data_IF_987168751542
#
_entry.id   IF_987168751542
#
_cell.length_a   1.000
_cell.length_b   1.000
_cell.length_c   1.000
_cell.angle_alpha   90.00
_cell.angle_beta   90.00
_cell.angle_gamma   90.00
#
_symmetry.space_group_name_H-M   'P 1'
#
loop_
_entity.id
_entity.type
_entity.pdbx_description
1 polymer ?
#
# COMPACT_ATOMS: atom_id res chain seq x y z
N UNK A 1 -4.31 32.62 -10.75
CA UNK A 1 -4.36 31.45 -9.56
C UNK A 1 -5.09 30.39 -9.95
N UNK A 2 -6.31 29.96 -10.81
CA UNK A 2 -6.59 28.51 -11.50
C UNK A 2 -5.22 27.72 -11.77
N UNK A 3 -4.18 28.32 -12.69
CA UNK A 3 -3.08 27.27 -13.36
C UNK A 3 -2.23 27.08 -11.95
N UNK A 4 -2.29 27.66 -11.25
CA UNK A 4 -0.72 27.14 -10.07
C UNK A 4 -1.77 25.83 -9.26
N UNK A 5 -3.00 25.85 -9.55
CA UNK A 5 -4.17 24.61 -8.80
C UNK A 5 -3.74 23.44 -9.59
N UNK A 6 -3.62 23.35 -11.27
CA UNK A 6 -3.62 22.63 -11.75
C UNK A 6 -2.16 22.24 -11.84
N UNK A 7 -1.32 22.90 -11.58
CA UNK A 7 0.19 22.65 -11.55
C UNK A 7 0.60 21.96 -10.37
N UNK A 8 -0.04 22.46 -9.31
CA UNK A 8 0.08 21.47 -7.74
C UNK A 8 -1.09 20.27 -7.99
N UNK A 9 -1.87 20.04 -9.20
CA UNK A 9 -2.64 18.51 -9.23
C UNK A 9 -1.59 17.93 -9.88
N UNK A 10 -1.06 18.56 -11.13
CA UNK A 10 0.30 17.44 -11.78
C UNK A 10 1.51 17.00 -10.97
N UNK A 11 1.52 17.87 -10.08
CA UNK A 11 2.76 17.90 -9.29
C UNK A 11 2.58 16.72 -8.41
N UNK A 12 1.40 16.87 -7.73
CA UNK A 12 0.83 15.64 -6.68
C UNK A 12 0.98 14.10 -7.75
N UNK A 13 0.48 14.34 -8.47
CA UNK A 13 -0.33 13.02 -9.46
C UNK A 13 1.06 12.03 -10.14
N UNK A 14 1.77 13.49 -10.65
CA UNK A 14 3.48 12.75 -10.89
C UNK A 14 4.44 12.04 -9.70
N UNK A 15 4.08 13.15 -8.76
CA UNK A 15 4.88 12.92 -7.10
C UNK A 15 4.53 11.17 -6.49
N UNK A 16 3.27 11.04 -6.48
CA UNK A 16 2.26 9.90 -5.86
C UNK A 16 2.97 8.54 -7.22
N UNK A 17 3.57 8.85 -8.34
CA UNK A 17 4.07 7.66 -8.93
C UNK A 17 5.17 7.29 -8.53
N UNK A 18 6.16 8.69 -8.64
CA UNK A 18 7.47 8.55 -7.92
C UNK A 18 7.78 7.62 -6.67
N UNK A 19 6.83 7.78 -5.64
CA UNK A 19 7.13 7.72 -4.27
C UNK A 19 6.29 6.51 -4.39
N UNK A 20 5.42 6.17 -5.05
CA UNK A 20 5.01 4.42 -5.38
C UNK A 20 6.00 3.53 -5.58
N UNK A 21 6.94 4.56 -7.29
CA UNK A 21 8.32 3.39 -7.87
C UNK A 21 9.35 2.89 -6.88
N UNK A 22 9.56 4.06 -6.02
CA UNK A 22 10.30 3.95 -4.32
C UNK A 22 10.06 3.26 -3.77
N UNK A 23 8.85 2.82 -3.33
CA UNK A 23 8.54 1.90 -2.62
C UNK A 23 8.21 0.45 -3.01
N UNK A 24 8.07 0.34 -4.21
CA UNK A 24 7.85 -1.01 -4.88
C UNK A 24 9.16 -1.59 -4.95
N UNK A 25 10.86 -0.66 -4.59
CA UNK A 25 11.89 -1.71 -4.83
C UNK A 25 12.15 -1.93 -3.34
N UNK A 26 11.73 -1.54 -2.05
CA UNK A 26 12.13 -1.97 -1.03
C UNK A 26 10.87 -3.71 -0.93
N UNK A 27 9.87 -3.27 -1.67
CA UNK A 27 8.54 -4.44 -1.37
C UNK A 27 9.33 -5.28 -2.54
N UNK A 28 9.76 -5.35 -3.58
CA UNK A 28 10.52 -6.49 -3.91
C UNK A 28 11.48 -7.18 -3.37
N UNK A 29 12.53 -6.02 -2.65
CA UNK A 29 13.60 -6.87 -2.23
C UNK A 29 12.97 -7.77 -1.07
N UNK A 30 11.88 -7.57 -0.47
CA UNK A 30 11.55 -8.39 0.63
C UNK A 30 11.14 -9.15 0.36
N UNK A 31 10.20 -9.41 -0.86
CA UNK A 31 10.09 -10.30 -1.84
C UNK A 31 11.11 -11.36 -2.05
N UNK A 32 12.29 -11.15 -2.45
CA UNK A 32 13.47 -11.28 -2.75
C UNK A 32 14.30 -12.28 -1.92
N UNK A 33 14.38 -11.58 -0.57
CA UNK A 33 14.48 -12.06 0.57
C UNK A 33 13.64 -13.00 1.05
N UNK A 34 12.48 -12.44 1.27
CA UNK A 34 11.42 -14.29 1.62
C UNK A 34 11.68 -15.14 0.43
N UNK A 35 11.83 -15.36 -0.89
CA UNK A 35 12.04 -16.29 -2.01
C UNK A 35 13.12 -17.27 -1.56
N UNK A 36 14.23 -16.29 -0.96
CA UNK A 36 15.61 -17.15 -0.76
C UNK A 36 14.94 -17.58 0.74
N UNK A 37 14.78 -17.17 1.68
CA UNK A 37 14.12 -17.99 2.67
C UNK A 37 12.92 -19.31 2.23
N UNK A 38 12.44 -18.89 1.85
CA UNK A 38 11.22 -19.47 1.69
C UNK A 38 11.74 -21.08 0.74
N UNK A 39 13.23 -20.62 -0.38
CA UNK A 39 13.86 -21.67 -0.97
C UNK A 39 14.00 -22.89 0.13
N UNK A 40 14.98 -22.39 0.96
CA UNK A 40 15.87 -23.07 1.86
C UNK A 40 14.89 -23.86 2.89
N UNK A 41 13.62 -23.58 2.85
CA UNK A 41 12.80 -24.18 3.82
C UNK A 41 12.19 -25.10 3.12
N UNK A 42 11.91 -24.86 1.28
CA UNK A 42 11.15 -25.94 0.82
C UNK A 42 12.38 -27.11 0.38
N UNK A 43 13.60 -26.58 0.42
CA UNK A 43 14.94 -27.66 0.26
C UNK A 43 15.58 -28.62 1.05
N UNK A 44 15.64 -27.99 2.75
CA UNK A 44 15.81 -28.20 3.48
C UNK A 44 15.38 -29.66 3.78
N UNK A 45 16.43 -30.76 3.80
CA UNK A 45 16.30 -32.26 4.38
C UNK A 45 15.59 -32.62 5.70
N UNK A 46 15.14 -33.43 5.82
CA UNK A 46 14.85 -33.69 7.23
C UNK A 46 15.88 -33.65 8.66
N UNK A 47 15.54 -32.97 9.13
CA UNK A 47 16.60 -32.42 10.35
C UNK A 47 17.47 -31.78 10.24
N UNK A 48 17.16 -30.25 9.41
CA UNK A 48 18.04 -29.13 8.90
C UNK A 48 18.06 -28.48 10.44
N UNK A 49 18.76 -27.88 11.14
CA UNK A 49 18.59 -27.81 12.69
C UNK A 49 17.93 -26.59 13.17
N UNK A 50 17.64 -25.54 12.11
CA UNK A 50 17.13 -24.55 12.07
C UNK A 50 15.51 -24.11 11.19
N UNK A 51 14.88 -24.94 11.34
CA UNK A 51 13.56 -24.81 10.75
C UNK A 51 12.76 -23.81 11.30
N UNK A 52 12.72 -23.64 12.76
CA UNK A 52 12.26 -22.69 13.50
C UNK A 52 12.76 -21.44 13.16
N UNK A 53 13.65 -21.33 13.25
CA UNK A 53 14.60 -19.72 12.85
C UNK A 53 14.40 -19.60 11.57
N UNK A 54 13.98 -20.86 10.35
CA UNK A 54 14.03 -19.70 9.14
C UNK A 54 12.73 -19.70 9.06
N UNK A 55 11.38 -19.90 9.73
CA UNK A 55 10.13 -19.55 9.73
C UNK A 55 9.95 -18.01 10.54
N UNK A 56 11.42 -18.09 11.56
CA UNK A 56 10.59 -16.53 12.21
C UNK A 56 11.69 -15.73 11.79
N UNK A 57 12.31 -16.42 10.77
CA UNK A 57 13.00 -15.26 10.10
C UNK A 57 11.80 -14.94 9.04
N UNK A 58 11.22 -15.39 8.06
CA UNK A 58 10.10 -15.54 7.47
C UNK A 58 8.89 -14.48 8.02
N UNK A 59 8.81 -14.28 9.51
CA UNK A 59 7.99 -13.73 10.16
C UNK A 59 8.23 -12.15 10.37
N UNK A 60 9.32 -12.11 10.13
CA UNK A 60 9.93 -10.92 10.33
C UNK A 60 10.17 -9.90 9.29
N UNK A 61 10.61 -10.72 7.81
CA UNK A 61 10.53 -10.49 6.41
C UNK A 61 8.99 -10.19 6.71
N UNK A 62 8.07 -10.88 6.60
CA UNK A 62 6.73 -10.48 6.55
C UNK A 62 6.14 -9.36 7.33
N UNK A 63 6.46 -8.76 8.53
CA UNK A 63 6.66 -7.59 9.77
C UNK A 63 7.30 -6.30 8.58
N UNK A 64 8.14 -6.45 8.04
CA UNK A 64 8.71 -5.18 7.35
C UNK A 64 8.06 -5.14 6.18
N UNK A 65 7.18 -6.07 5.19
CA UNK A 65 6.87 -5.94 4.04
C UNK A 65 5.36 -5.69 4.43
N UNK A 66 4.81 -5.82 5.30
CA UNK A 66 3.61 -5.41 6.23
C UNK A 66 3.21 -3.97 6.01
N UNK A 67 4.31 -3.55 6.87
CA UNK A 67 5.12 -1.91 7.27
C UNK A 67 4.94 -1.22 6.12
N UNK A 68 5.71 -1.63 5.06
CA UNK A 68 5.89 -0.91 3.69
C UNK A 68 4.43 -1.01 3.02
N UNK A 69 3.65 -2.10 2.73
CA UNK A 69 2.57 -2.28 2.18
C UNK A 69 1.60 -1.11 2.87
N UNK A 70 1.24 -1.20 4.09
CA UNK A 70 0.72 0.22 4.72
C UNK A 70 1.08 1.32 4.49
N UNK A 71 2.16 1.71 4.69
CA UNK A 71 2.92 2.88 4.39
C UNK A 71 2.33 3.29 2.81
N UNK A 72 2.61 2.43 2.12
CA UNK A 72 2.36 2.47 0.80
C UNK A 72 0.35 2.75 0.30
N UNK A 73 -0.23 2.43 1.13
CA UNK A 73 -1.57 2.43 1.43
C UNK A 73 -1.81 3.83 1.97
N UNK A 74 -1.15 4.34 2.86
CA UNK A 74 -1.39 5.76 3.73
C UNK A 74 -0.74 6.90 2.58
N UNK A 75 0.25 6.61 1.78
CA UNK A 75 0.78 7.56 0.87
C UNK A 75 -0.30 7.59 -0.25
N UNK A 76 -0.91 6.81 -0.89
CA UNK A 76 -1.58 6.57 -1.52
C UNK A 76 -2.75 7.17 -1.48
N UNK A 77 -3.59 6.98 -0.34
CA UNK A 77 -4.67 7.83 0.46
C UNK A 77 -4.28 9.00 0.06
N UNK A 78 -3.17 9.17 0.95
CA UNK A 78 -2.41 11.21 0.95
C UNK A 78 -2.35 11.92 0.01
N UNK A 79 -2.00 11.31 -1.32
CA UNK A 79 -1.77 12.04 -2.61
C UNK A 79 -3.10 12.22 -3.00
N UNK A 80 -4.36 11.35 -2.56
CA UNK A 80 -5.45 11.39 -3.42
C UNK A 80 -6.38 12.47 -2.45
N UNK A 81 -5.88 12.23 -1.47
CA UNK A 81 -6.67 13.60 -0.62
C UNK A 81 -6.14 14.85 -1.00
N UNK A 82 -4.93 15.02 -1.23
CA UNK A 82 -4.39 16.27 -1.71
C UNK A 82 -4.95 16.74 -3.31
N UNK A 83 -4.96 15.70 -4.07
CA UNK A 83 -5.52 15.43 -5.14
C UNK A 83 -6.88 15.97 -5.32
N UNK A 84 -7.89 15.59 -4.63
CA UNK A 84 -9.50 16.13 -4.71
C UNK A 84 -9.13 17.29 -4.19
N UNK A 85 -8.39 17.75 -3.20
CA UNK A 85 -8.33 19.35 -2.66
C UNK A 85 -8.35 20.24 -3.60
N UNK A 86 -7.30 19.94 -4.38
CA UNK A 86 -7.11 20.72 -5.71
C UNK A 86 -7.90 21.02 -6.76
N UNK A 87 -9.24 19.39 -7.03
CA UNK A 87 -9.64 19.51 -8.12
C UNK A 87 -10.91 20.03 -7.35
N UNK A 88 -11.08 20.18 -6.32
CA UNK A 88 -12.11 21.67 -5.67
C UNK A 88 -12.12 22.67 -5.49
N UNK A 89 -10.62 22.68 -5.18
CA UNK A 89 -10.30 24.78 -5.28
C UNK A 89 -10.56 25.02 -7.19
N UNK A 90 -9.56 24.17 -7.65
CA UNK A 90 -9.81 24.59 -9.17
C UNK A 90 -11.29 24.84 -9.71
N UNK A 91 -12.51 24.24 -9.37
CA UNK A 91 -14.04 23.78 -9.29
C UNK A 91 -14.58 24.69 -8.92
N UNK A 92 -14.23 25.13 -7.37
CA UNK A 92 -14.77 26.45 -7.32
C UNK A 92 -14.24 27.64 -7.81
N UNK A 93 -12.76 27.92 -8.07
CA UNK A 93 -12.77 28.74 -9.08
C UNK A 93 -13.23 29.16 -10.55
N UNK A 94 -13.11 27.78 -10.89
CA UNK A 94 -13.89 27.85 -12.15
C UNK A 94 -15.43 27.99 -12.48
N UNK A 95 -16.14 27.97 -10.81
CA UNK A 95 -17.85 28.45 -10.61
C UNK A 95 -17.72 29.67 -10.53
N UNK A 96 -16.94 30.28 -9.57
CA UNK A 96 -17.03 31.50 -9.10
C UNK A 96 -16.78 32.42 -10.48
N UNK A 97 -15.45 32.03 -10.91
CA UNK A 97 -15.26 33.00 -12.62
C UNK A 97 -16.39 32.30 -13.65
N UNK A 98 -17.11 32.01 -13.74
CA UNK A 98 -18.13 31.70 -13.96
C UNK A 98 -18.79 32.57 -14.55
N UNK A 99 -19.31 33.71 -13.57
CA UNK A 99 -19.95 34.85 -13.53
C UNK A 99 -19.21 35.81 -14.75
N UNK A 100 -17.99 35.18 -14.83
CA UNK A 100 -17.11 36.07 -16.27
C UNK A 100 -16.46 35.60 -17.18
N UNK A 101 -15.87 34.22 -16.95
CA UNK A 101 -15.02 33.25 -17.37
C UNK A 101 -15.74 32.77 -19.20
N UNK A 102 -14.71 32.93 -19.85
CA UNK A 102 -15.18 32.38 -21.57
C UNK A 102 -14.86 31.32 -21.50
N UNK A 103 -14.84 29.83 -20.70
CA UNK A 103 -14.14 28.90 -20.53
C UNK A 103 -15.94 27.63 -20.88
N UNK A 104 -16.20 27.57 -21.83
CA UNK A 104 -17.46 26.78 -21.89
C UNK A 104 -17.20 25.55 -21.05
N UNK A 105 -18.35 25.42 -20.24
CA UNK A 105 -18.60 24.12 -19.36
C UNK A 105 -18.02 22.86 -19.69
N UNK A 106 -17.97 22.24 -20.88
CA UNK A 106 -17.71 21.01 -21.22
C UNK A 106 -15.74 20.93 -21.30
N UNK A 107 -15.25 21.99 -21.02
CA UNK A 107 -13.46 22.43 -21.24
C UNK A 107 -13.29 22.61 -19.42
N UNK A 108 -14.14 22.43 -18.58
CA UNK A 108 -13.97 22.52 -16.76
C UNK A 108 -13.53 21.29 -16.34
N UNK A 109 -12.41 21.13 -15.40
CA UNK A 109 -12.19 20.36 -14.54
C UNK A 109 -13.47 18.82 -14.14
N UNK A 110 -14.91 19.48 -13.93
CA UNK A 110 -15.82 18.55 -13.29
C UNK A 110 -16.92 18.61 -14.16
N UNK A 111 -16.48 18.95 -15.76
CA UNK A 111 -16.98 18.40 -16.79
C UNK A 111 -17.53 17.03 -17.22
N UNK A 112 -18.40 16.05 -17.37
CA UNK A 112 -18.13 14.84 -17.62
C UNK A 112 -17.68 14.28 -18.78
N UNK A 113 -16.70 13.95 -18.96
CA UNK A 113 -15.28 13.63 -19.85
C UNK A 113 -15.42 12.30 -20.70
N UNK A 114 -15.88 12.25 -22.29
CA UNK A 114 -16.19 11.41 -22.33
C UNK A 114 -15.24 10.83 -23.51
N UNK A 115 -15.15 9.34 -23.13
CA UNK A 115 -13.49 8.98 -24.19
C UNK A 115 -14.53 8.60 -25.64
N UNK A 116 -14.04 8.57 -26.35
CA UNK A 116 -14.74 7.67 -27.69
C UNK A 116 -15.17 6.50 -28.18
N UNK A 117 -14.16 5.45 -27.54
CA UNK A 117 -15.12 4.03 -26.88
C UNK A 117 -14.55 3.66 -25.54
N UNK A 118 -15.62 3.10 -24.72
CA UNK A 118 -14.52 2.77 -23.83
C UNK A 118 -15.54 1.38 -22.95
N UNK A 119 -14.72 0.13 -22.45
CA UNK A 119 -14.83 -1.09 -22.05
C UNK A 119 -14.60 -1.40 -20.79
N UNK A 120 -15.54 -1.77 -20.07
CA UNK A 120 -14.87 -2.23 -18.85
C UNK A 120 -14.00 -3.80 -18.58
N UNK A 121 -14.05 -4.74 -19.51
CA UNK A 121 -13.92 -5.91 -19.65
C UNK A 121 -12.10 -5.78 -19.51
N UNK A 122 -11.32 -6.46 -18.74
CA UNK A 122 -10.22 -6.76 -18.82
C UNK A 122 -8.98 -7.20 -19.85
N UNK A 123 -9.95 -7.86 -20.74
CA UNK A 123 -9.20 -8.71 -21.87
C UNK A 123 -9.68 -7.35 -23.09
N UNK A 124 -10.33 -6.66 -22.61
CA UNK A 124 -10.33 -5.14 -24.16
C UNK A 124 -8.95 -5.15 -23.87
N UNK A 125 -8.30 -4.24 -25.54
CA UNK A 125 -7.71 -3.26 -25.58
C UNK A 125 -8.31 -1.69 -25.74
N UNK A 126 -9.57 -1.49 -25.18
CA UNK A 126 -10.45 -0.44 -25.39
C UNK A 126 -10.28 0.45 -24.05
N UNK A 127 -10.50 1.48 -24.00
CA UNK A 127 -10.12 2.35 -22.75
C UNK A 127 -11.28 1.81 -21.38
N UNK A 128 -10.95 1.70 -19.79
CA UNK A 128 -11.56 1.65 -18.86
C UNK A 128 -11.82 2.98 -17.88
N UNK A 129 -12.87 2.54 -17.13
CA UNK A 129 -12.85 3.55 -15.86
C UNK A 129 -12.23 3.25 -14.62
N UNK A 130 -11.00 3.05 -14.95
CA UNK A 130 -10.02 3.18 -13.72
C UNK A 130 -9.71 4.22 -13.76
N UNK A 131 -9.48 4.49 -12.07
CA UNK A 131 -8.43 5.71 -11.48
C UNK A 131 -7.39 4.99 -10.82
N UNK A 132 -6.34 5.95 -11.47
CA UNK A 132 -4.83 5.35 -10.99
C UNK A 132 -4.70 5.54 -9.38
N UNK A 133 -5.10 6.38 -8.76
CA UNK A 133 -5.41 6.64 -7.38
C UNK A 133 -5.96 5.73 -6.60
N UNK A 134 -6.99 5.35 -7.12
CA UNK A 134 -7.38 3.74 -6.83
C UNK A 134 -6.85 2.64 -6.54
N UNK A 135 -6.03 2.56 -7.93
CA UNK A 135 -5.65 1.18 -8.81
C UNK A 135 -3.85 0.85 -7.21
N UNK A 136 -3.53 2.47 -7.54
CA UNK A 136 -2.36 2.23 -6.48
C UNK A 136 -2.83 1.76 -4.97
N UNK A 137 -3.88 2.32 -4.23
CA UNK A 137 -4.43 2.02 -3.05
C UNK A 137 -4.72 0.33 -3.39
N UNK A 138 -5.28 -0.16 -4.21
CA UNK A 138 -5.19 -1.85 -4.41
C UNK A 138 -4.21 -2.48 -4.68
N UNK A 139 -3.01 -1.62 -5.05
CA UNK A 139 -1.82 -2.66 -5.34
C UNK A 139 -1.43 -2.83 -3.55
N UNK A 140 -1.09 -1.43 -2.74
CA UNK A 140 -1.20 -1.73 -1.72
C UNK A 140 -1.27 -2.59 -0.67
N UNK A 141 -2.64 -3.07 -1.29
CA UNK A 141 -3.97 -3.53 -0.22
C UNK A 141 -3.73 -5.12 -0.62
N UNK A 142 -3.40 -5.57 -1.80
CA UNK A 142 -3.08 -6.88 -1.99
C UNK A 142 -1.86 -7.05 -1.51
N UNK A 143 -0.71 -6.02 -1.68
CA UNK A 143 0.70 -6.08 -0.97
C UNK A 143 0.59 -6.64 0.43
N UNK A 144 -0.56 -6.13 1.01
CA UNK A 144 -0.70 -6.24 2.54
C UNK A 144 -0.88 -7.61 2.84
N UNK A 145 -2.01 -7.22 2.16
CA UNK A 145 -2.89 -9.35 2.18
C UNK A 145 -1.62 -10.44 1.97
N UNK A 146 -1.32 -10.04 1.12
CA UNK A 146 0.24 -11.41 0.51
C UNK A 146 0.88 -11.30 2.12
N UNK A 147 1.61 -10.11 2.37
CA UNK A 147 2.67 -10.69 3.58
C UNK A 147 1.74 -10.72 4.82
N UNK A 148 0.47 -10.38 5.28
CA UNK A 148 -0.24 -10.72 6.13
C UNK A 148 -0.43 -12.28 6.48
N UNK A 149 -0.95 -13.55 4.87
CA UNK A 149 -0.75 -14.66 4.83
C UNK A 149 0.65 -15.46 4.93
N UNK A 150 1.78 -14.65 4.64
CA UNK A 150 2.63 -15.32 4.75
C UNK A 150 3.04 -15.10 6.13
N UNK A 151 2.93 -14.03 6.84
CA UNK A 151 3.31 -14.11 8.14
C UNK A 151 2.59 -15.26 8.95
N UNK A 152 1.22 -15.84 8.51
CA UNK A 152 0.50 -16.15 9.25
C UNK A 152 0.73 -17.49 9.19
N UNK A 153 1.12 -17.82 7.85
CA UNK A 153 1.94 -19.45 7.46
C UNK A 153 2.89 -19.41 8.29
N UNK A 154 3.76 -18.60 8.63
CA UNK A 154 5.16 -19.01 8.67
C UNK A 154 5.07 -19.02 10.62
N UNK A 155 3.83 -17.99 10.90
CA UNK A 155 3.99 -18.15 12.79
C UNK A 155 3.11 -19.79 12.63
N UNK A 156 2.49 -19.81 12.01
CA UNK A 156 1.81 -21.24 12.48
C UNK A 156 2.62 -22.59 12.47
N UNK A 157 3.82 -22.36 11.43
CA UNK A 157 4.38 -22.93 11.26
C UNK A 157 5.41 -23.07 12.60
N UNK A 158 6.20 -22.30 12.92
CA UNK A 158 6.83 -21.63 14.49
C UNK A 158 6.19 -22.08 15.69
N UNK A 159 4.99 -22.26 15.55
CA UNK A 159 3.75 -22.97 16.48
C UNK A 159 4.24 -24.37 16.91
N UNK A 160 3.93 -24.99 15.55
CA UNK A 160 4.15 -26.62 15.50
C UNK A 160 5.69 -26.72 16.02
N UNK A 161 6.04 -26.16 14.83
CA UNK A 161 7.89 -26.71 15.56
C UNK A 161 8.21 -26.48 16.62
N UNK A 162 7.94 -25.53 17.56
CA UNK A 162 7.96 -25.34 19.08
C UNK A 162 7.47 -26.39 20.22
N UNK A 163 6.21 -26.80 19.48
CA UNK A 163 5.13 -27.49 20.44
C UNK A 163 6.03 -29.27 20.16
N UNK A 164 6.90 -29.30 19.11
CA UNK A 164 7.29 -31.03 18.77
C UNK A 164 8.68 -30.87 19.02
N UNK A 165 9.94 -29.60 19.08
CA UNK A 165 10.86 -29.57 19.80
C UNK A 165 11.03 -29.02 21.00
N UNK A 166 12.73 -29.43 21.10
CA UNK A 166 13.10 -28.94 22.48
C UNK A 166 12.85 -27.75 23.04
N UNK A 167 12.20 -27.11 23.42
CA UNK A 167 12.06 -26.27 23.88
C UNK A 167 13.69 -24.98 25.11
N UNK A 168 13.93 -24.52 23.89
CA UNK A 168 15.02 -23.03 24.33
C UNK A 168 14.14 -22.20 25.25
N UNK A 169 14.52 -21.48 26.39
CA UNK A 169 14.29 -20.55 27.27
C UNK A 169 13.56 -19.75 26.64
N UNK A 170 14.05 -19.09 25.71
CA UNK A 170 14.09 -17.78 24.89
C UNK A 170 12.68 -17.77 23.80
N UNK A 171 12.65 -19.12 23.09
CA UNK A 171 11.47 -19.49 22.37
C UNK A 171 9.98 -18.65 22.65
N UNK A 172 9.65 -19.34 23.52
CA UNK A 172 7.96 -18.75 24.12
C UNK A 172 8.62 -16.90 24.12
N UNK A 173 9.06 -16.42 24.53
CA UNK A 173 8.88 -14.82 24.05
C UNK A 173 9.40 -13.98 22.87
N UNK A 174 10.23 -14.80 21.87
CA UNK A 174 10.30 -14.91 20.73
C UNK A 174 8.66 -15.06 19.94
N UNK A 175 7.77 -15.98 20.17
CA UNK A 175 6.88 -16.65 19.40
C UNK A 175 6.26 -15.41 20.12
N UNK A 176 5.52 -15.38 21.29
CA UNK A 176 4.89 -14.38 21.66
C UNK A 176 5.26 -12.49 21.20
N UNK A 177 6.10 -12.60 20.51
CA UNK A 177 6.68 -11.03 20.47
C UNK A 177 6.07 -10.67 19.03
N UNK A 178 5.91 -11.73 18.40
CA UNK A 178 5.93 -12.02 16.58
C UNK A 178 4.52 -11.15 16.51
N UNK A 179 3.08 -11.76 17.20
CA UNK A 179 1.94 -11.75 17.08
C UNK A 179 1.84 -9.92 17.78
N UNK A 180 2.13 -10.16 18.66
CA UNK A 180 2.37 -8.80 19.09
C UNK A 180 2.89 -7.17 18.33
N UNK A 181 3.67 -7.16 18.05
CA UNK A 181 4.40 -6.55 16.71
C UNK A 181 3.30 -6.32 15.61
N UNK A 182 3.03 -7.29 15.10
CA UNK A 182 2.06 -7.09 14.42
C UNK A 182 0.94 -6.77 14.42
N UNK A 183 0.42 -6.88 15.71
CA UNK A 183 -1.15 -6.17 16.16
C UNK A 183 -0.87 -5.20 16.49
N UNK A 184 0.56 -4.29 16.86
CA UNK A 184 0.95 -3.11 17.44
C UNK A 184 1.27 -2.23 16.09
N UNK A 185 1.34 -3.03 14.87
CA UNK A 185 1.89 -1.97 13.48
C UNK A 185 0.39 -1.59 12.93
N UNK A 186 -0.26 -2.77 13.03
CA UNK A 186 -1.84 -2.74 12.37
C UNK A 186 -2.46 -1.43 12.80
N UNK A 187 -2.50 -1.94 14.77
CA UNK A 187 -3.54 -1.15 15.45
C UNK A 187 -2.79 0.51 15.53
N UNK A 188 -1.67 0.66 15.31
CA UNK A 188 -0.70 2.45 14.63
C UNK A 188 -1.26 2.91 14.10
N UNK A 189 -1.00 2.17 12.75
CA UNK A 189 -1.33 2.23 11.43
C UNK A 189 -3.05 2.50 10.82
N UNK A 190 -4.07 2.08 12.02
CA UNK A 190 -5.69 1.97 11.80
C UNK A 190 -5.61 3.18 12.36
N UNK A 191 -5.28 3.51 13.82
CA UNK A 191 -5.12 4.77 14.50
C UNK A 191 -4.83 6.51 13.77
N UNK A 192 -4.02 6.10 12.29
CA UNK A 192 -3.40 6.82 11.42
C UNK A 192 -2.30 7.72 12.58
N UNK A 193 -1.61 7.21 13.69
CA UNK A 193 -0.13 7.66 14.17
C UNK A 193 0.61 7.57 13.37
N UNK A 194 0.45 7.57 12.17
CA UNK A 194 1.28 7.70 11.12
C UNK A 194 1.41 8.70 10.23
N UNK A 195 2.38 9.26 10.10
CA UNK A 195 2.15 10.34 8.72
C UNK A 195 1.17 11.26 9.10
N UNK A 196 0.31 11.16 10.05
CA UNK A 196 -1.21 12.43 9.78
C UNK A 196 -1.12 13.71 9.45
N UNK A 197 -1.63 13.69 8.60
CA UNK A 197 -1.53 15.87 7.99
C UNK A 197 -2.31 16.35 9.29
N UNK A 198 -1.55 17.28 9.83
CA UNK A 198 -2.53 18.68 10.15
C UNK A 198 -3.54 19.42 9.51
N UNK A 199 -3.39 19.65 8.25
CA UNK A 199 -3.78 20.00 7.11
C UNK A 199 -5.28 19.84 6.75
N UNK A 200 -5.49 18.41 6.71
CA UNK A 200 -6.42 17.72 6.06
C UNK A 200 -7.24 17.12 7.50
N UNK A 201 -8.91 18.08 6.75
CA UNK A 201 -9.47 17.57 7.96
C UNK A 201 -11.01 16.80 7.42
N UNK A 202 -11.21 16.08 8.38
CA UNK A 202 -12.88 15.53 7.42
C UNK A 202 -13.67 16.57 6.96
N UNK A 203 -14.06 16.26 6.00
CA UNK A 203 -15.52 17.02 5.29
C UNK A 203 -16.43 17.14 6.43
#
# INVERSE_FOLDING_TARGET
>A
MREGFYQCRRFEATNLWRRSFLLSIFLVFCFAVYGALASEILTAGPGAANFLALNEAACAVALLGTSFALIWIMMAKGSKAWYEVYERYIFEIEQEEAEGLKIPERYRLGALCRPWEMNGNLFSKKAGRYSPSRLNITIGSVTLTAWLTVGLIHYAASVILYAEGPALCWQPLILALIPASFLAVLVTAARNMWGRSRSLVKP
#
